data_IF_857948422104
#
_entry.id   IF_857948422104
#
_cell.length_a   1.000
_cell.length_b   1.000
_cell.length_c   1.000
_cell.angle_alpha   90.00
_cell.angle_beta   90.00
_cell.angle_gamma   90.00
#
_symmetry.space_group_name_H-M   'P 1'
#
loop_
_entity.id
_entity.type
_entity.pdbx_description
1 polymer ?
#
# COMPACT_ATOMS: atom_id res chain seq x y z
N UNK A 1 16.49 0.44 21.03
CA UNK A 1 14.90 0.60 20.13
C UNK A 1 14.29 -0.34 20.25
N UNK A 2 12.74 0.32 20.22
CA UNK A 2 11.79 -1.01 20.63
C UNK A 2 11.46 -1.71 19.27
N UNK A 3 11.49 -3.28 19.24
CA UNK A 3 11.52 -4.21 18.48
C UNK A 3 10.42 -3.88 17.43
N UNK A 4 10.15 -3.51 16.67
CA UNK A 4 8.90 -3.26 15.33
C UNK A 4 8.54 -5.02 15.21
N UNK A 5 8.20 -5.74 16.60
CA UNK A 5 7.55 -7.10 16.69
C UNK A 5 6.46 -7.17 15.30
N UNK A 6 6.37 -7.75 14.36
CA UNK A 6 6.20 -7.99 12.91
C UNK A 6 4.26 -7.78 12.73
N UNK A 7 3.68 -6.87 13.55
CA UNK A 7 2.43 -6.41 14.19
C UNK A 7 2.00 -5.10 13.05
N UNK A 8 1.62 -4.59 12.15
CA UNK A 8 0.64 -3.60 11.84
C UNK A 8 0.06 -2.77 12.24
N UNK A 9 0.80 -1.52 13.05
CA UNK A 9 -0.19 -0.76 14.27
C UNK A 9 -1.80 -0.63 13.58
N UNK A 10 -2.73 0.00 14.25
CA UNK A 10 -3.95 0.83 13.88
C UNK A 10 -3.66 1.68 13.12
N UNK A 11 -2.97 2.78 13.12
CA UNK A 11 -2.35 3.53 12.50
C UNK A 11 -2.08 2.88 10.19
N UNK A 12 -1.05 1.94 10.56
CA UNK A 12 -0.58 1.45 9.28
C UNK A 12 -1.58 1.29 8.93
N UNK A 13 -2.65 -0.07 9.36
CA UNK A 13 -3.81 -0.61 8.57
C UNK A 13 -4.96 0.29 8.23
N UNK A 14 -4.84 1.18 8.91
CA UNK A 14 -6.01 2.55 8.23
C UNK A 14 -5.36 2.98 7.12
N UNK A 15 -3.80 3.42 6.78
CA UNK A 15 -3.35 3.94 6.02
C UNK A 15 -3.47 2.97 4.62
N UNK A 16 -3.02 1.96 5.01
CA UNK A 16 -3.21 0.26 4.25
C UNK A 16 -4.85 0.28 3.48
N UNK A 17 -5.76 0.73 4.54
CA UNK A 17 -6.74 0.85 3.21
C UNK A 17 -7.28 1.56 2.53
N UNK A 18 -6.83 3.01 3.35
CA UNK A 18 -6.75 4.10 2.05
C UNK A 18 -6.02 4.17 0.69
N UNK A 19 -4.87 3.58 1.20
CA UNK A 19 -4.25 3.41 -0.60
C UNK A 19 -4.83 2.27 -1.24
N UNK A 20 -5.87 0.77 -0.75
CA UNK A 20 -6.02 0.11 -1.71
C UNK A 20 -7.39 0.48 -2.18
N UNK A 21 -8.19 1.24 -1.05
CA UNK A 21 -9.29 2.23 -1.70
C UNK A 21 -8.70 3.37 -2.99
N UNK A 22 -7.96 3.79 -2.57
CA UNK A 22 -7.19 4.61 -3.90
C UNK A 22 -7.06 3.81 -4.81
N UNK A 23 -6.16 2.64 -5.10
CA UNK A 23 -5.85 1.96 -6.13
C UNK A 23 -6.87 1.61 -6.86
N UNK A 24 -8.19 1.27 -6.22
CA UNK A 24 -9.41 0.75 -6.85
C UNK A 24 -10.36 1.90 -7.70
N UNK A 25 -10.17 2.84 -6.90
CA UNK A 25 -11.03 4.28 -7.39
C UNK A 25 -9.97 4.55 -8.66
N UNK A 26 -8.80 4.51 -8.81
CA UNK A 26 -8.09 4.98 -10.17
C UNK A 26 -8.16 3.92 -11.35
N UNK A 27 -8.57 2.43 -10.76
CA UNK A 27 -9.04 1.64 -11.85
C UNK A 27 -10.59 2.02 -12.49
N UNK A 28 -11.38 2.30 -11.21
CA UNK A 28 -12.84 2.40 -11.72
C UNK A 28 -12.49 4.08 -12.39
N UNK A 29 -12.01 5.01 -12.20
CA UNK A 29 -12.13 5.99 -13.13
C UNK A 29 -11.30 6.02 -14.55
N UNK A 30 -10.65 4.76 -14.63
CA UNK A 30 -9.76 3.92 -16.00
C UNK A 30 -8.59 5.25 -15.82
N UNK A 31 -8.16 5.53 -14.88
CA UNK A 31 -6.41 6.46 -14.46
C UNK A 31 -5.47 5.24 -14.77
N UNK A 32 -5.46 3.78 -13.85
CA UNK A 32 -4.49 2.99 -14.72
C UNK A 32 -5.50 1.90 -14.94
N UNK A 33 -4.73 0.69 -15.62
CA UNK A 33 -5.17 -0.17 -16.06
C UNK A 33 -5.37 -1.18 -15.13
N UNK A 34 -6.02 -2.67 -15.24
CA UNK A 34 -6.12 -3.13 -14.36
C UNK A 34 -4.98 -4.15 -13.78
N UNK A 35 -3.93 -4.10 -15.06
CA UNK A 35 -2.53 -4.37 -14.54
C UNK A 35 -2.02 -3.73 -14.00
N UNK A 36 -2.11 -2.62 -13.92
CA UNK A 36 -0.98 -1.61 -13.08
C UNK A 36 -1.91 -1.42 -11.93
N UNK A 37 -3.45 -1.87 -11.58
CA UNK A 37 -3.91 -2.02 -10.11
C UNK A 37 -3.72 -3.06 -9.52
N UNK A 38 -3.36 -4.41 -10.40
CA UNK A 38 -2.93 -5.57 -9.86
C UNK A 38 -1.86 -5.32 -9.04
N UNK A 39 -0.80 -5.53 -10.08
CA UNK A 39 0.42 -5.40 -9.99
C UNK A 39 0.86 -4.38 -8.66
N UNK A 40 0.36 -3.42 -8.96
CA UNK A 40 0.12 -2.18 -7.24
C UNK A 40 -0.33 -2.98 -6.02
N UNK A 41 -1.22 -3.99 -5.85
CA UNK A 41 -1.71 -4.57 -4.83
C UNK A 41 -0.81 -5.71 -4.79
N UNK A 42 -0.67 -6.73 -5.51
CA UNK A 42 0.29 -7.77 -5.53
C UNK A 42 1.82 -7.19 -4.91
N UNK A 43 2.49 -6.06 -5.01
CA UNK A 43 3.69 -5.40 -4.56
C UNK A 43 3.93 -5.11 -2.90
N UNK A 44 2.17 -4.57 -2.54
CA UNK A 44 2.31 -4.13 -1.13
C UNK A 44 1.97 -5.59 -0.23
N UNK A 45 1.44 -7.13 -1.24
CA UNK A 45 0.81 -7.73 -0.49
C UNK A 45 2.65 -8.34 -0.50
N UNK A 46 3.47 -8.65 -0.98
CA UNK A 46 5.00 -9.20 -1.45
C UNK A 46 5.82 -8.07 0.05
N UNK A 47 5.61 -7.09 -0.44
CA UNK A 47 6.35 -6.32 0.56
C UNK A 47 5.83 -6.62 2.42
N UNK A 48 5.02 -7.18 2.80
CA UNK A 48 4.42 -7.45 3.88
C UNK A 48 4.76 -8.69 4.20
N UNK A 49 4.34 -9.42 2.89
CA UNK A 49 5.43 -11.18 3.42
C UNK A 49 6.33 -11.54 3.62
N UNK A 50 7.53 -10.28 2.97
CA UNK A 50 9.17 -10.32 3.47
C UNK A 50 9.44 -9.53 4.89
N UNK A 51 8.16 -9.54 5.17
CA UNK A 51 8.18 -8.43 7.08
C UNK A 51 8.90 -7.39 6.84
N UNK A 52 9.14 -7.04 5.70
CA UNK A 52 9.68 -5.25 5.09
C UNK A 52 8.30 -4.10 5.74
N UNK A 53 7.62 -4.13 6.58
CA UNK A 53 7.06 -3.12 6.60
C UNK A 53 6.87 -1.71 7.17
N UNK A 54 8.24 -1.49 6.72
CA UNK A 54 8.57 -0.11 6.58
C UNK A 54 8.75 0.39 5.38
N UNK A 55 9.14 -0.69 4.44
CA UNK A 55 9.67 0.17 3.02
C UNK A 55 8.07 -0.17 2.62
N UNK A 56 7.29 -1.12 2.76
CA UNK A 56 5.77 -1.05 2.59
C UNK A 56 4.85 0.28 2.53
N UNK A 57 5.84 0.61 4.04
CA UNK A 57 4.37 1.63 4.57
C UNK A 57 5.54 3.70 3.82
N UNK A 58 6.68 3.53 3.75
CA UNK A 58 7.33 4.48 2.21
C UNK A 58 6.83 4.25 1.28
N UNK A 59 6.47 3.46 0.52
CA UNK A 59 5.90 3.25 -0.72
C UNK A 59 4.07 3.59 -0.29
N UNK A 60 3.10 3.03 0.11
CA UNK A 60 2.28 3.56 0.43
C UNK A 60 2.30 5.42 0.62
N UNK A 61 3.03 5.56 1.21
CA UNK A 61 3.16 7.01 1.21
C UNK A 61 3.61 7.79 0.10
N UNK A 62 4.36 7.31 -0.51
CA UNK A 62 4.45 8.03 -1.97
C UNK A 62 3.75 7.77 -3.15
N UNK A 63 2.92 6.77 -2.95
CA UNK A 63 1.94 6.55 -3.92
C UNK A 63 0.80 7.50 -3.48
N UNK A 64 0.58 7.51 -2.22
CA UNK A 64 -0.85 8.57 -1.82
C UNK A 64 -0.69 9.78 -1.99
N UNK A 65 0.74 10.35 -2.36
CA UNK A 65 1.24 11.83 -2.55
C UNK A 65 1.40 11.86 -4.20
N UNK A 66 1.42 10.39 -5.28
CA UNK A 66 1.41 11.15 -6.36
C UNK A 66 0.19 10.86 -7.05
N UNK A 67 -0.52 10.82 -6.50
CA UNK A 67 -2.24 10.29 -6.80
C UNK A 67 -3.00 11.26 -5.67
N UNK A 68 -2.33 12.58 -5.49
CA UNK A 68 -2.96 13.71 -4.35
C UNK A 68 -3.57 15.10 -5.60
#
# INVERSE_FOLDING_TARGET
>A
MPDRNGSLTPRDRKEMNAFLGRVLDSYKVREITKDEAVGTLAYVMTALETGNSSEAMNWINQWCKRVA
#
